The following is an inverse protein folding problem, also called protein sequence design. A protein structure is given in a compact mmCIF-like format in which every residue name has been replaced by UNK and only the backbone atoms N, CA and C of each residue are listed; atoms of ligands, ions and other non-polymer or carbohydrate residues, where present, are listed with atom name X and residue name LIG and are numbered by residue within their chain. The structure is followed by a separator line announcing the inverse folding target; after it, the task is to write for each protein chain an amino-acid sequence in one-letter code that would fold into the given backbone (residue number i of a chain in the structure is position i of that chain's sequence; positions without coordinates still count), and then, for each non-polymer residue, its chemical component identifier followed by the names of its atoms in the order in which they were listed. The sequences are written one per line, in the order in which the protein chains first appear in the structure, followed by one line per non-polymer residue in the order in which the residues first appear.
data_IF_293765180266
#
_entry.id   IF_293765180266
#
_cell.length_a   1.000
_cell.length_b   1.000
_cell.length_c   1.000
_cell.angle_alpha   90.00
_cell.angle_beta   90.00
_cell.angle_gamma   90.00
#
_symmetry.space_group_name_H-M   'P 1'
#
loop_
_entity.id
_entity.type
_entity.pdbx_description
1 polymer ?
#
# COMPACT_ATOMS: atom_id res chain seq x y z
N UNK A 1 -10.07 -58.83 -7.62
CA UNK A 1 -9.45 -59.80 -6.87
C UNK A 1 -8.20 -59.45 -5.88
N UNK A 2 -8.85 -60.22 -4.99
CA UNK A 2 -7.65 -60.32 -3.94
C UNK A 2 -7.64 -59.25 -2.97
N UNK A 3 -7.83 -59.36 -1.60
CA UNK A 3 -8.02 -59.77 -0.67
C UNK A 3 -7.18 -60.45 0.59
N UNK A 4 -7.17 -59.76 1.59
CA UNK A 4 -6.52 -60.67 2.58
C UNK A 4 -5.83 -59.84 3.57
N UNK A 5 -5.35 -59.93 4.78
CA UNK A 5 -6.07 -60.16 6.12
C UNK A 5 -5.38 -59.18 6.92
N UNK A 6 -6.36 -58.89 8.00
CA UNK A 6 -6.13 -59.36 9.77
C UNK A 6 -4.87 -59.81 10.31
N UNK A 7 -4.35 -59.49 11.11
CA UNK A 7 -4.21 -59.86 12.52
C UNK A 7 -4.09 -59.16 14.17
N UNK A 8 -5.11 -59.36 14.88
CA UNK A 8 -5.46 -58.88 16.42
C UNK A 8 -4.31 -59.72 16.59
N UNK A 9 -3.61 -59.14 18.03
CA UNK A 9 -3.29 -60.13 19.28
C UNK A 9 -3.49 -59.30 20.24
N UNK A 10 -4.24 -59.66 21.45
CA UNK A 10 -4.29 -59.40 23.01
C UNK A 10 -3.29 -60.14 23.65
N UNK A 11 -2.74 -59.78 24.44
CA UNK A 11 -2.70 -60.43 26.02
C UNK A 11 -1.85 -59.58 27.08
N UNK A 12 -2.52 -59.69 28.06
CA UNK A 12 -2.65 -59.66 29.66
C UNK A 12 -1.56 -59.72 30.43
N UNK A 13 -2.36 -58.75 31.32
CA UNK A 13 -1.72 -58.82 33.08
C UNK A 13 -0.30 -59.55 33.47
N UNK A 14 0.39 -58.69 34.08
CA UNK A 14 0.53 -59.07 35.58
C UNK A 14 1.18 -58.09 36.76
N UNK A 15 -0.02 -57.85 37.90
CA UNK A 15 0.41 -57.23 39.13
C UNK A 15 1.42 -57.68 39.43
N UNK A 16 2.46 -56.96 39.97
CA UNK A 16 2.92 -57.23 41.55
C UNK A 16 3.35 -56.33 42.50
N UNK A 17 2.59 -56.37 43.76
CA UNK A 17 3.09 -55.31 45.06
C UNK A 17 4.14 -55.92 45.94
N UNK A 18 5.40 -54.96 46.14
CA UNK A 18 5.71 -55.43 47.21
C UNK A 18 6.00 -53.74 47.86
N UNK A 19 5.77 -53.74 48.92
CA UNK A 19 6.61 -53.68 50.02
C UNK A 19 7.37 -51.96 49.79
N UNK A 20 7.03 -51.06 50.77
CA UNK A 20 7.29 -49.87 51.83
C UNK A 20 8.95 -49.80 52.25
N UNK A 21 9.69 -48.89 51.73
CA UNK A 21 10.66 -48.54 52.69
C UNK A 21 10.94 -47.02 52.87
N UNK A 22 10.29 -46.22 53.67
CA UNK A 22 10.66 -44.82 53.86
C UNK A 22 12.21 -44.56 54.05
N UNK A 23 12.99 -43.25 52.51
CA UNK A 23 13.55 -42.53 52.95
C UNK A 23 13.22 -41.02 52.62
N UNK A 24 13.43 -40.57 54.01
CA UNK A 24 13.02 -39.00 53.90
C UNK A 24 14.48 -38.21 53.61
N UNK A 25 14.66 -37.50 52.74
CA UNK A 25 15.36 -36.75 51.85
C UNK A 25 14.96 -34.79 52.16
N UNK A 26 15.38 -34.38 52.73
CA UNK A 26 15.51 -33.44 52.56
C UNK A 26 15.19 -32.53 51.33
N UNK A 27 13.88 -32.29 50.25
CA UNK A 27 14.17 -31.65 49.16
C UNK A 27 13.61 -29.67 49.61
N UNK A 28 14.96 -28.84 49.97
CA UNK A 28 14.60 -27.91 50.19
C UNK A 28 13.98 -27.35 48.61
N UNK A 29 12.64 -26.95 48.81
CA UNK A 29 11.94 -26.24 47.59
C UNK A 29 12.92 -24.81 47.92
N UNK A 30 13.50 -24.45 46.69
CA UNK A 30 14.03 -23.56 46.17
C UNK A 30 12.82 -22.98 46.07
N UNK A 31 12.37 -21.73 46.20
CA UNK A 31 11.45 -20.55 46.12
C UNK A 31 12.07 -20.64 44.05
N UNK A 32 11.65 -20.90 43.37
CA UNK A 32 11.63 -20.33 42.29
C UNK A 32 10.88 -18.98 42.22
N UNK A 33 11.46 -17.60 42.73
CA UNK A 33 10.74 -16.33 42.39
C UNK A 33 10.53 -16.29 40.66
N UNK A 34 9.53 -16.40 40.57
CA UNK A 34 9.24 -16.36 39.12
C UNK A 34 8.97 -14.76 38.88
N UNK A 35 10.44 -14.09 38.58
CA UNK A 35 10.43 -12.98 38.30
C UNK A 35 9.02 -12.77 37.42
N UNK A 36 8.25 -11.63 37.86
CA UNK A 36 7.28 -11.51 36.80
C UNK A 36 7.52 -10.42 35.85
N UNK A 37 7.55 -10.89 34.62
CA UNK A 37 7.81 -10.46 33.27
C UNK A 37 7.02 -8.96 33.82
N UNK A 38 7.64 -8.09 33.04
CA UNK A 38 7.01 -6.11 33.62
C UNK A 38 5.55 -5.89 33.00
N UNK A 39 5.39 -7.04 31.94
CA UNK A 39 3.32 -6.34 31.68
C UNK A 39 2.72 -7.33 32.36
N UNK A 40 2.62 -7.78 33.68
CA UNK A 40 1.97 -8.62 34.50
C UNK A 40 0.80 -6.99 34.79
N UNK A 41 -0.19 -6.59 34.69
CA UNK A 41 -1.16 -6.26 35.14
C UNK A 41 -1.04 -4.58 35.99
N UNK A 42 -0.27 -4.03 35.13
CA UNK A 42 -0.19 -2.29 35.78
C UNK A 42 -0.91 -0.94 34.78
N UNK A 43 -1.55 -0.17 35.48
CA UNK A 43 -2.32 0.70 34.60
C UNK A 43 -0.96 1.41 33.80
N UNK A 44 0.10 0.86 34.00
CA UNK A 44 1.34 1.45 33.31
C UNK A 44 1.80 0.93 32.08
N UNK A 45 1.47 -0.33 31.64
CA UNK A 45 1.51 -1.27 30.93
C UNK A 45 0.07 -0.85 29.83
N UNK A 46 -0.76 -0.32 30.47
CA UNK A 46 -1.66 0.05 29.36
C UNK A 46 -1.15 1.32 29.01
N UNK A 47 -1.03 2.22 29.34
CA UNK A 47 -0.63 3.48 28.71
C UNK A 47 0.23 3.62 28.50
N UNK A 48 1.34 2.63 28.18
CA UNK A 48 2.15 2.26 27.31
C UNK A 48 2.13 2.20 26.06
N UNK A 49 0.92 0.67 25.91
CA UNK A 49 0.59 0.09 24.78
C UNK A 49 -0.58 0.99 24.22
N UNK A 50 -0.89 1.95 24.89
CA UNK A 50 -2.09 2.87 23.99
C UNK A 50 -1.43 3.96 23.24
N UNK A 51 -0.43 4.30 23.65
CA UNK A 51 1.15 5.37 23.31
C UNK A 51 1.63 4.22 21.78
N UNK A 52 1.75 3.09 22.21
CA UNK A 52 1.94 2.51 20.48
C UNK A 52 1.48 2.60 19.48
N UNK A 53 -0.12 2.49 20.04
CA UNK A 53 -1.51 2.53 19.46
C UNK A 53 -1.59 4.02 18.69
N UNK A 54 -0.97 4.49 19.25
CA UNK A 54 -1.29 6.37 19.20
C UNK A 54 0.28 6.83 18.03
N UNK A 55 1.22 6.16 17.84
CA UNK A 55 2.58 6.62 17.24
C UNK A 55 2.68 5.49 16.17
N UNK A 56 2.12 4.75 15.97
CA UNK A 56 2.39 3.32 14.66
C UNK A 56 0.85 3.16 14.59
N UNK A 57 -0.18 3.31 15.04
CA UNK A 57 -1.06 2.61 14.52
C UNK A 57 -2.08 3.60 13.62
N UNK A 58 -2.65 3.17 12.68
CA UNK A 58 -3.71 3.72 11.55
C UNK A 58 -4.89 3.86 11.80
N UNK A 59 -5.68 4.84 12.05
CA UNK A 59 -7.27 4.78 12.23
C UNK A 59 -8.10 4.67 10.85
N UNK A 60 -8.41 3.55 10.73
CA UNK A 60 -9.38 3.76 9.54
C UNK A 60 -10.09 4.55 9.30
N UNK A 61 -10.31 5.29 7.72
CA UNK A 61 -10.93 6.39 7.24
C UNK A 61 -12.27 6.25 6.40
N UNK A 62 -13.12 6.24 6.29
CA UNK A 62 -14.10 6.31 5.13
C UNK A 62 -14.33 6.44 3.91
N UNK A 63 -14.56 6.29 3.06
CA UNK A 63 -13.99 6.61 1.93
C UNK A 63 -16.03 7.74 1.67
N UNK A 64 -15.47 8.59 1.33
CA UNK A 64 -16.68 9.22 0.58
C UNK A 64 -17.04 10.35 -0.98
N UNK A 65 -17.82 10.54 -1.20
CA UNK A 65 -18.05 11.25 -2.32
C UNK A 65 -17.88 13.01 -1.64
N UNK A 66 -17.07 13.34 -2.28
CA UNK A 66 -17.03 15.43 -2.30
C UNK A 66 -17.18 16.00 -3.64
N UNK A 67 -18.20 17.17 -3.40
CA UNK A 67 -18.16 18.02 -4.11
C UNK A 67 -17.62 18.75 -5.12
N UNK A 68 -15.88 18.62 -4.31
CA UNK A 68 -14.88 18.99 -5.23
C UNK A 68 -14.08 17.79 -5.93
N UNK A 69 -13.43 16.60 -4.92
CA UNK A 69 -12.63 15.61 -5.40
C UNK A 69 -13.60 14.44 -5.90
N UNK A 70 -15.11 14.18 -5.88
CA UNK A 70 -15.33 13.25 -6.18
C UNK A 70 -15.61 12.15 -5.50
N UNK A 71 -15.22 10.91 -5.84
CA UNK A 71 -14.65 9.85 -5.01
C UNK A 71 -13.46 10.29 -4.18
N UNK A 72 -13.64 10.30 -3.16
CA UNK A 72 -12.40 10.09 -2.22
C UNK A 72 -11.94 8.82 -1.22
N UNK A 73 -11.22 8.34 -1.93
CA UNK A 73 -11.13 6.30 -1.29
C UNK A 73 -10.80 6.68 0.39
N UNK A 74 -11.38 5.86 1.01
CA UNK A 74 -10.94 5.66 2.28
C UNK A 74 -9.88 5.31 2.47
N UNK A 75 -9.47 4.47 3.94
CA UNK A 75 -7.94 3.96 4.13
C UNK A 75 -8.18 2.93 5.24
N UNK A 76 -7.57 1.81 5.18
CA UNK A 76 -7.92 1.15 6.05
C UNK A 76 -6.70 1.41 7.24
N UNK A 77 -7.15 0.68 8.37
CA UNK A 77 -5.84 1.00 9.22
C UNK A 77 -5.34 -0.47 9.98
N UNK A 78 -4.52 0.25 10.94
CA UNK A 78 -3.58 -0.60 11.62
C UNK A 78 -3.84 -0.56 13.15
N UNK A 79 -4.39 -1.11 13.97
CA UNK A 79 -4.84 -1.44 15.39
C UNK A 79 -4.99 -2.65 15.99
N UNK A 80 -3.51 -1.89 16.99
CA UNK A 80 -2.97 -3.05 18.05
C UNK A 80 -4.17 -3.97 18.91
N UNK A 81 -3.35 -5.30 18.69
CA UNK A 81 -4.01 -6.38 19.37
C UNK A 81 -3.82 -6.45 20.65
N UNK A 82 -4.07 -6.11 21.71
CA UNK A 82 -3.39 -5.74 22.91
C UNK A 82 -3.16 -7.23 23.44
N UNK A 83 -4.15 -7.91 23.49
CA UNK A 83 -4.27 -9.33 24.15
C UNK A 83 -3.29 -9.92 23.76
N UNK A 84 -3.03 -10.10 22.28
CA UNK A 84 -2.25 -10.95 21.94
C UNK A 84 -0.98 -10.60 21.55
N UNK A 85 -0.45 -9.03 21.95
CA UNK A 85 0.78 -8.36 21.81
C UNK A 85 1.60 -8.74 23.10
N UNK A 86 0.83 -9.15 24.72
CA UNK A 86 0.83 -9.20 25.82
C UNK A 86 1.57 -10.66 25.67
N UNK A 87 0.87 -11.32 24.92
CA UNK A 87 0.62 -13.09 24.94
C UNK A 87 1.91 -13.18 24.08
N UNK A 88 2.04 -13.01 22.97
CA UNK A 88 3.43 -12.74 21.94
C UNK A 88 4.89 -12.18 22.90
N UNK A 89 4.61 -11.14 23.61
CA UNK A 89 5.92 -10.57 24.36
C UNK A 89 6.08 -11.64 25.33
N UNK A 90 5.01 -12.47 26.32
CA UNK A 90 5.59 -12.65 27.23
C UNK A 90 5.96 -14.31 26.77
N UNK A 91 5.55 -14.89 25.59
CA UNK A 91 6.16 -16.25 25.04
C UNK A 91 7.43 -16.17 24.05
N UNK A 92 8.35 -14.97 23.84
CA UNK A 92 8.96 -14.81 23.15
C UNK A 92 10.59 -14.82 24.27
N UNK A 93 10.04 -14.27 25.46
CA UNK A 93 11.26 -14.11 26.55
C UNK A 93 12.45 -13.40 26.06
N UNK A 94 12.49 -12.31 25.70
CA UNK A 94 13.19 -11.27 24.89
C UNK A 94 13.11 -9.88 25.68
N UNK A 95 14.16 -9.06 25.64
CA UNK A 95 13.84 -8.01 26.16
C UNK A 95 13.43 -6.85 25.16
N UNK A 96 12.36 -7.45 24.31
CA UNK A 96 11.33 -6.85 23.17
C UNK A 96 9.77 -7.05 23.48
N UNK A 97 9.52 -5.93 22.83
CA UNK A 97 7.45 -5.92 23.03
C UNK A 97 7.89 -6.51 21.38
N UNK A 98 6.73 -7.44 21.45
CA UNK A 98 6.14 -7.92 20.51
C UNK A 98 5.30 -7.65 19.82
N UNK A 99 4.80 -7.02 19.00
CA UNK A 99 3.36 -6.35 18.72
C UNK A 99 2.81 -7.09 17.46
N UNK A 100 1.34 -7.41 17.82
CA UNK A 100 0.17 -7.65 17.13
C UNK A 100 -1.00 -6.76 16.48
N UNK A 101 -0.63 -6.56 14.99
CA UNK A 101 -1.52 -5.78 14.98
C UNK A 101 -2.63 -6.30 13.84
N UNK A 102 -3.64 -5.95 14.04
CA UNK A 102 -4.75 -6.07 13.74
C UNK A 102 -5.64 -5.62 12.15
N UNK A 103 -5.34 -5.51 10.64
CA UNK A 103 -6.18 -4.64 10.05
C UNK A 103 -7.52 -4.63 10.23
N UNK A 104 -7.66 -3.37 10.10
CA UNK A 104 -8.59 -2.60 10.33
C UNK A 104 -9.65 -1.93 9.07
N UNK A 105 -10.77 -2.23 8.33
CA UNK A 105 -10.73 -1.79 7.09
C UNK A 105 -12.15 -0.85 7.64
N UNK A 106 -12.22 0.40 6.92
CA UNK A 106 -13.17 1.31 7.01
C UNK A 106 -14.43 0.51 6.58
N UNK A 107 -15.58 1.58 7.22
CA UNK A 107 -16.77 1.52 7.44
C UNK A 107 -17.81 1.68 6.14
N UNK A 108 -17.45 2.45 5.55
CA UNK A 108 -17.55 3.04 3.48
C UNK A 108 -16.06 2.82 3.05
N UNK A 109 -16.45 1.71 2.15
CA UNK A 109 -14.83 1.56 0.76
C UNK A 109 -15.27 2.37 -0.24
N UNK A 110 -14.21 2.63 -1.00
CA UNK A 110 -14.41 3.09 -2.39
C UNK A 110 -15.47 2.49 -3.35
N UNK A 111 -15.43 1.13 -3.21
CA UNK A 111 -16.57 0.32 -4.04
C UNK A 111 -17.81 0.52 -3.54
N UNK A 112 -18.32 0.64 -2.72
CA UNK A 112 -19.44 1.06 -2.14
C UNK A 112 -20.07 2.71 -2.22
N UNK A 113 -19.24 2.97 -2.72
CA UNK A 113 -19.82 4.43 -3.17
C UNK A 113 -20.20 4.60 -4.63
N UNK A 114 -21.47 5.34 -5.54
CA UNK A 114 -21.51 5.11 -6.93
C UNK A 114 -20.42 5.92 -7.62
N UNK A 115 -20.43 5.32 -8.58
CA UNK A 115 -19.26 5.32 -9.74
C UNK A 115 -18.94 6.96 -10.33
N UNK A 116 -17.84 7.19 -9.87
CA UNK A 116 -17.27 9.02 -9.81
C UNK A 116 -15.51 8.65 -9.85
N UNK A 117 -15.19 9.72 -10.32
CA UNK A 117 -13.63 10.19 -10.58
C UNK A 117 -13.04 10.21 -9.53
N UNK A 118 -11.59 9.91 -9.35
CA UNK A 118 -10.75 10.19 -8.19
C UNK A 118 -9.32 11.06 -8.80
N UNK A 119 -9.63 12.22 -8.02
CA UNK A 119 -9.03 13.55 -7.88
C UNK A 119 -7.71 13.52 -6.41
N UNK A 120 -8.26 12.57 -5.54
CA UNK A 120 -7.28 12.32 -4.60
C UNK A 120 -7.24 11.28 -3.36
N UNK A 121 -6.39 10.97 -2.94
CA UNK A 121 -6.69 9.89 -2.28
C UNK A 121 -7.03 10.22 -0.57
N UNK A 122 -7.14 9.50 0.51
CA UNK A 122 -7.62 9.37 1.75
C UNK A 122 -6.75 10.66 2.38
N UNK A 123 -7.39 11.71 3.11
CA UNK A 123 -6.91 12.66 3.80
C UNK A 123 -6.11 12.37 5.23
N UNK A 124 -6.67 10.72 5.29
CA UNK A 124 -6.09 10.30 6.71
C UNK A 124 -5.38 9.69 7.52
N UNK A 125 -4.24 9.67 5.70
CA UNK A 125 -3.02 9.26 5.94
C UNK A 125 -1.99 10.77 5.40
N UNK A 126 -0.95 11.01 5.70
CA UNK A 126 0.18 12.05 5.65
C UNK A 126 0.77 11.30 4.30
N UNK A 127 0.18 10.83 3.25
CA UNK A 127 0.73 10.23 1.89
C UNK A 127 0.27 10.86 0.41
N UNK A 128 1.15 10.68 -0.30
CA UNK A 128 1.18 11.35 -2.31
C UNK A 128 1.52 10.39 -2.72
N UNK A 129 0.81 10.30 -3.82
CA UNK A 129 1.17 9.46 -4.82
C UNK A 129 1.84 10.55 -6.20
N UNK A 130 3.40 10.17 -6.89
CA UNK A 130 3.84 10.69 -8.23
C UNK A 130 2.80 9.66 -9.69
N UNK A 131 2.22 10.24 -10.20
CA UNK A 131 1.25 10.12 -11.31
C UNK A 131 2.12 10.26 -12.91
N UNK A 132 2.81 9.44 -13.82
CA UNK A 132 3.95 9.81 -14.78
C UNK A 132 2.81 9.22 -15.81
N UNK A 133 2.34 10.47 -16.92
CA UNK A 133 1.21 9.93 -18.13
C UNK A 133 2.76 9.89 -18.76
N UNK A 134 2.64 9.00 -19.84
CA UNK A 134 4.03 8.68 -20.72
C UNK A 134 2.82 8.23 -21.94
N UNK A 135 3.04 8.99 -23.00
CA UNK A 135 2.61 9.31 -24.52
C UNK A 135 4.01 9.19 -25.55
N UNK A 136 4.86 9.79 -24.42
CA UNK A 136 6.45 10.61 -25.31
C UNK A 136 7.11 10.64 -24.07
N UNK A 137 8.67 11.23 -24.41
CA UNK A 137 9.67 11.65 -23.61
C UNK A 137 10.87 10.45 -22.64
N UNK A 138 10.58 9.04 -23.56
CA UNK A 138 11.38 8.11 -23.63
C UNK A 138 12.74 8.54 -23.24
N UNK A 139 13.54 9.24 -23.78
CA UNK A 139 14.45 9.51 -23.33
C UNK A 139 14.42 10.07 -21.21
N UNK A 140 14.10 10.44 -21.35
CA UNK A 140 13.90 10.91 -19.80
C UNK A 140 13.41 9.86 -18.42
N UNK A 141 12.74 8.75 -19.15
CA UNK A 141 12.63 7.58 -18.20
C UNK A 141 13.35 6.63 -17.49
N UNK A 142 14.80 6.82 -18.37
CA UNK A 142 15.98 5.77 -17.55
C UNK A 142 16.53 6.64 -16.58
N UNK A 143 16.56 8.06 -16.78
CA UNK A 143 16.74 8.93 -15.45
C UNK A 143 16.25 8.93 -14.44
N UNK A 144 14.21 8.85 -14.21
CA UNK A 144 13.51 8.64 -13.81
C UNK A 144 13.41 7.57 -12.72
N UNK A 145 13.49 6.40 -13.79
CA UNK A 145 13.59 5.04 -12.88
C UNK A 145 14.57 5.07 -11.99
N UNK A 146 15.87 5.21 -12.71
CA UNK A 146 17.01 5.28 -11.33
C UNK A 146 16.81 5.91 -10.18
N UNK A 147 15.69 7.16 -10.38
CA UNK A 147 16.00 7.93 -9.19
C UNK A 147 15.31 7.41 -8.28
N UNK A 148 13.73 6.77 -8.59
CA UNK A 148 12.58 6.23 -7.60
C UNK A 148 13.62 5.09 -7.31
N UNK A 149 14.10 4.17 -8.22
CA UNK A 149 15.05 2.92 -7.72
C UNK A 149 15.90 3.68 -6.32
N UNK A 150 16.88 4.50 -6.43
CA UNK A 150 17.66 4.73 -5.74
C UNK A 150 16.90 5.45 -4.26
N UNK A 151 15.97 5.99 -4.80
CA UNK A 151 15.14 6.88 -3.36
C UNK A 151 14.08 5.45 -3.10
N UNK A 152 13.85 4.15 -3.59
CA UNK A 152 13.48 3.45 -2.82
C UNK A 152 11.72 3.51 -3.09
N UNK A 153 10.84 4.23 -4.16
CA UNK A 153 9.88 5.42 -4.53
C UNK A 153 9.49 4.26 -5.71
N UNK A 154 8.12 4.03 -5.59
CA UNK A 154 7.40 3.46 -6.71
C UNK A 154 6.22 4.63 -7.03
N UNK A 155 6.16 4.78 -8.09
CA UNK A 155 5.32 5.98 -8.99
C UNK A 155 4.22 4.74 -10.00
N UNK A 156 3.15 5.87 -10.25
CA UNK A 156 2.23 5.18 -11.21
C UNK A 156 2.52 5.58 -12.51
N UNK A 157 2.41 4.87 -13.29
CA UNK A 157 3.05 4.85 -14.78
C UNK A 157 1.70 5.09 -15.72
N UNK A 158 1.17 5.68 -16.26
CA UNK A 158 0.03 5.79 -16.84
C UNK A 158 0.39 5.45 -18.80
N UNK A 159 0.65 4.81 -19.10
CA UNK A 159 1.15 4.39 -20.11
C UNK A 159 -0.44 4.36 -21.77
N UNK A 160 0.37 5.15 -22.46
CA UNK A 160 -0.08 4.93 -23.80
C UNK A 160 -0.65 4.03 -24.79
N UNK A 161 -1.24 3.08 -24.62
CA UNK A 161 -0.77 1.61 -25.65
C UNK A 161 -0.18 2.09 -27.07
N UNK A 162 -0.18 3.16 -27.77
CA UNK A 162 0.61 3.31 -28.69
C UNK A 162 2.20 3.74 -28.52
N UNK A 163 1.77 4.36 -27.69
CA UNK A 163 3.66 4.46 -26.67
C UNK A 163 3.95 2.74 -26.34
N UNK A 164 3.38 2.41 -25.73
CA UNK A 164 4.06 1.24 -25.25
C UNK A 164 4.40 -0.25 -26.70
N UNK A 165 3.53 -0.06 -27.87
CA UNK A 165 4.09 -0.65 -28.87
C UNK A 165 4.98 -0.14 -29.91
N UNK A 166 5.43 1.05 -30.00
CA UNK A 166 6.95 1.52 -30.72
C UNK A 166 7.79 1.66 -29.38
N UNK A 167 7.95 1.29 -28.29
CA UNK A 167 9.01 1.00 -27.05
C UNK A 167 8.57 -0.19 -26.06
N UNK A 168 8.02 -1.17 -26.28
CA UNK A 168 7.87 -2.02 -25.41
C UNK A 168 8.88 -2.65 -24.62
N UNK A 169 10.41 -2.28 -25.18
CA UNK A 169 11.60 -2.33 -24.01
C UNK A 169 11.45 -1.50 -22.82
N UNK A 170 11.26 -0.31 -22.78
CA UNK A 170 10.88 0.58 -22.04
C UNK A 170 9.68 0.20 -21.35
N UNK A 171 9.06 0.28 -21.78
CA UNK A 171 7.43 -0.22 -21.01
C UNK A 171 7.75 -1.30 -20.31
N UNK A 172 8.79 -2.37 -20.05
CA UNK A 172 9.22 -3.73 -20.27
C UNK A 172 9.74 -3.19 -18.50
N UNK A 173 10.92 -2.56 -19.10
CA UNK A 173 11.78 -1.42 -17.86
C UNK A 173 10.51 -1.20 -16.68
N UNK A 174 9.78 -0.15 -16.97
CA UNK A 174 9.36 0.45 -15.72
C UNK A 174 8.42 -0.70 -15.04
N UNK A 175 8.11 -1.95 -15.66
CA UNK A 175 7.43 -3.07 -14.99
C UNK A 175 8.43 -3.58 -13.97
N UNK A 176 9.32 -3.73 -14.79
CA UNK A 176 10.53 -5.00 -13.92
C UNK A 176 11.26 -4.20 -12.53
N UNK A 177 11.48 -2.80 -13.18
CA UNK A 177 11.28 -1.87 -11.83
C UNK A 177 10.42 -1.81 -10.71
N UNK A 178 9.79 -2.40 -11.18
CA UNK A 178 8.36 -2.99 -9.45
C UNK A 178 7.74 -1.77 -9.84
N UNK A 179 7.52 -0.59 -10.77
CA UNK A 179 6.55 0.30 -11.07
C UNK A 179 5.35 -0.10 -11.17
N UNK A 180 4.05 0.84 -10.89
CA UNK A 180 2.53 0.66 -10.98
C UNK A 180 2.32 1.55 -12.42
N UNK A 181 0.96 0.59 -12.77
CA UNK A 181 1.20 0.63 -14.31
C UNK A 181 -0.21 0.56 -14.43
N UNK A 182 -1.29 2.12 -14.95
CA UNK A 182 -2.27 1.93 -15.48
C UNK A 182 -2.47 2.44 -16.94
N UNK A 183 -2.99 3.10 -17.57
CA UNK A 183 -4.15 2.79 -19.06
C UNK A 183 -3.92 4.90 -19.09
N UNK A 184 -3.53 5.29 -20.41
CA UNK A 184 -3.61 6.63 -20.79
C UNK A 184 -4.26 6.62 -22.27
N UNK A 185 -5.20 5.68 -22.06
CA UNK A 185 -5.49 5.15 -23.61
C UNK A 185 -4.91 4.87 -24.44
N UNK A 186 -4.71 5.34 -26.21
CA UNK A 186 -4.30 4.91 -27.24
C UNK A 186 -4.43 6.02 -28.21
N UNK A 187 -3.03 6.43 -28.66
CA UNK A 187 -2.60 8.00 -29.61
C UNK A 187 -3.34 9.29 -29.06
N UNK A 188 -3.13 9.06 -27.73
CA UNK A 188 -3.74 10.46 -27.14
C UNK A 188 -4.83 11.30 -27.40
N UNK A 189 -6.01 10.78 -28.08
CA UNK A 189 -7.19 11.43 -27.85
C UNK A 189 -8.14 12.24 -26.74
N UNK A 190 -8.73 13.28 -27.83
CA UNK A 190 -9.93 13.95 -26.52
C UNK A 190 -11.02 13.29 -26.18
N UNK A 191 -10.77 12.21 -25.17
CA UNK A 191 -12.38 11.94 -25.24
C UNK A 191 -13.51 12.15 -24.87
N UNK A 192 -13.44 13.33 -24.62
CA UNK A 192 -15.28 14.15 -24.69
C UNK A 192 -15.49 14.07 -25.78
N UNK A 193 -14.64 14.47 -27.03
CA UNK A 193 -15.07 14.42 -28.12
C UNK A 193 -15.23 12.89 -29.10
N UNK A 194 -15.18 12.04 -28.48
CA UNK A 194 -15.17 10.30 -29.07
C UNK A 194 -16.16 9.96 -28.80
N UNK A 195 -17.02 9.45 -30.04
CA UNK A 195 -18.25 8.48 -29.61
C UNK A 195 -18.22 7.07 -28.29
N UNK A 196 -19.17 7.27 -27.93
CA UNK A 196 -19.18 5.80 -26.71
C UNK A 196 -18.05 4.52 -27.29
N UNK A 197 -18.58 4.33 -28.63
CA UNK A 197 -17.58 2.90 -29.20
C UNK A 197 -16.44 3.19 -28.96
N UNK A 198 -15.86 4.75 -29.54
CA UNK A 198 -14.77 4.71 -29.74
C UNK A 198 -14.31 5.04 -28.07
N UNK A 199 -14.48 5.23 -27.24
CA UNK A 199 -14.13 5.35 -25.82
C UNK A 199 -14.04 4.15 -25.24
N UNK A 200 -15.64 3.04 -25.28
CA UNK A 200 -14.72 1.64 -25.15
C UNK A 200 -13.97 1.32 -25.38
N UNK A 201 -13.81 1.38 -27.00
CA UNK A 201 -12.37 1.06 -27.43
C UNK A 201 -10.87 1.18 -26.70
N UNK A 202 -11.01 2.83 -26.51
CA UNK A 202 -9.81 3.23 -25.94
C UNK A 202 -9.25 2.63 -24.58
N UNK A 203 -10.34 1.91 -24.03
CA UNK A 203 -9.97 1.24 -22.46
C UNK A 203 -9.62 -0.18 -22.79
N UNK A 204 -10.38 -1.11 -23.96
CA UNK A 204 -10.07 -2.24 -24.61
C UNK A 204 -8.82 -2.62 -25.22
N UNK A 205 -8.59 -1.60 -25.82
CA UNK A 205 -7.57 -2.21 -26.86
C UNK A 205 -6.32 -1.62 -26.01
N UNK A 206 -6.48 -0.78 -25.29
CA UNK A 206 -5.22 -0.25 -24.07
C UNK A 206 -4.70 -1.42 -23.18
N UNK A 207 -6.05 -1.85 -22.57
CA UNK A 207 -5.59 -2.64 -21.66
C UNK A 207 -5.07 -3.99 -22.10
N UNK A 208 -5.89 -4.31 -23.41
CA UNK A 208 -5.00 -5.67 -24.61
C UNK A 208 -3.74 -5.28 -24.54
N UNK A 209 -3.06 -4.22 -24.57
CA UNK A 209 -1.69 -4.20 -25.34
C UNK A 209 -1.54 -4.41 -23.73
N UNK A 210 -1.45 -3.40 -23.15
CA UNK A 210 -0.47 -3.84 -21.48
C UNK A 210 -0.91 -5.07 -20.92
N UNK A 211 -2.11 -5.86 -20.65
CA UNK A 211 -2.02 -7.16 -20.84
C UNK A 211 -1.21 -8.10 -21.61
N UNK A 212 -0.98 -8.17 -23.01
CA UNK A 212 -0.61 -9.39 -23.74
C UNK A 212 0.82 -9.01 -23.82
N UNK A 213 1.33 -7.21 -23.90
CA UNK A 213 2.90 -7.26 -23.58
C UNK A 213 3.51 -7.10 -22.79
N UNK A 214 2.91 -6.63 -21.45
CA UNK A 214 3.66 -6.49 -20.50
C UNK A 214 3.13 -7.27 -18.97
N UNK A 215 1.78 -8.03 -19.54
CA UNK A 215 1.61 -9.01 -18.20
C UNK A 215 0.53 -8.36 -17.23
N UNK A 216 0.15 -6.95 -17.31
CA UNK A 216 -0.56 -6.14 -16.18
C UNK A 216 -2.04 -6.56 -16.71
N UNK A 217 -3.24 -6.44 -15.66
CA UNK A 217 -4.02 -6.22 -15.43
C UNK A 217 -4.47 -5.27 -14.98
N UNK A 218 -4.84 -3.85 -15.89
CA UNK A 218 -4.67 -2.89 -15.77
C UNK A 218 -6.21 -2.30 -15.28
N UNK A 219 -6.42 -1.59 -13.97
CA UNK A 219 -7.36 -1.27 -13.35
C UNK A 219 -7.53 0.06 -13.05
N UNK A 220 -6.59 0.98 -13.78
CA UNK A 220 -6.86 2.40 -13.72
C UNK A 220 -6.69 3.34 -14.99
N UNK A 221 -7.18 4.01 -15.19
CA UNK A 221 -7.57 4.95 -16.57
C UNK A 221 -7.12 6.67 -16.29
N UNK A 222 -6.32 7.13 -16.40
CA UNK A 222 -5.77 8.43 -16.59
C UNK A 222 -6.16 8.97 -17.62
N UNK A 223 -7.55 9.93 -18.50
CA UNK A 223 -7.80 10.12 -19.26
C UNK A 223 -6.60 11.56 -20.01
N UNK A 224 -6.44 10.90 -21.04
CA UNK A 224 -5.25 12.23 -21.85
C UNK A 224 -5.96 13.55 -21.86
N UNK A 225 -4.80 14.42 -21.17
CA UNK A 225 -4.92 15.90 -21.15
C UNK A 225 -6.62 15.83 -19.67
N UNK A 226 -6.66 15.12 -19.04
CA UNK A 226 -7.66 15.16 -17.70
C UNK A 226 -9.17 15.09 -19.01
N UNK A 227 -9.18 15.06 -19.47
CA UNK A 227 -10.59 14.96 -20.82
C UNK A 227 -11.29 13.71 -20.73
N UNK A 228 -12.03 13.77 -19.77
CA UNK A 228 -13.78 12.82 -19.49
C UNK A 228 -14.88 13.22 -19.42
N UNK A 229 -15.85 12.66 -19.49
CA UNK A 229 -17.25 13.05 -18.81
C UNK A 229 -17.55 11.37 -18.16
N UNK A 230 -19.02 11.53 -18.04
CA UNK A 230 -19.53 10.26 -17.18
C UNK A 230 -20.00 9.34 -18.15
N UNK A 231 -19.73 8.99 -19.43
CA UNK A 231 -19.33 8.10 -19.92
C UNK A 231 -18.62 7.14 -19.78
N UNK A 232 -17.01 7.78 -19.59
CA UNK A 232 -15.95 7.42 -19.33
C UNK A 232 -16.07 6.76 -18.03
N UNK A 233 -16.26 7.35 -16.80
CA UNK A 233 -16.44 6.71 -15.41
C UNK A 233 -17.36 5.40 -15.86
N UNK A 234 -18.88 5.41 -16.35
CA UNK A 234 -19.63 4.37 -16.82
C UNK A 234 -18.56 3.01 -17.09
N UNK A 235 -18.30 3.34 -18.45
CA UNK A 235 -17.48 2.26 -19.44
C UNK A 235 -16.33 2.01 -18.55
N UNK A 236 -15.84 2.58 -17.36
CA UNK A 236 -14.40 2.25 -16.83
C UNK A 236 -14.77 1.33 -15.54
N UNK A 237 -16.18 1.70 -15.01
CA UNK A 237 -16.58 1.21 -13.91
C UNK A 237 -17.32 -0.68 -14.28
N UNK A 238 -17.64 -0.51 -15.74
CA UNK A 238 -17.81 -2.12 -16.18
C UNK A 238 -16.91 -2.65 -16.63
N UNK A 239 -15.51 -1.99 -16.32
CA UNK A 239 -14.63 -3.24 -16.93
C UNK A 239 -13.76 -3.11 -15.61
N UNK A 240 -14.34 -2.93 -14.31
CA UNK A 240 -13.87 -2.69 -13.32
C UNK A 240 -12.30 -1.76 -13.07
N UNK A 241 -12.46 -0.55 -13.69
CA UNK A 241 -11.63 0.14 -13.81
C UNK A 241 -11.88 1.75 -13.02
N UNK A 242 -10.70 2.31 -12.70
CA UNK A 242 -11.12 3.47 -11.54
C UNK A 242 -10.70 4.75 -12.93
N UNK A 243 -11.04 5.77 -12.68
CA UNK A 243 -10.91 6.80 -13.71
C UNK A 243 -9.91 7.88 -12.66
N UNK A 244 -9.25 8.40 -13.18
CA UNK A 244 -7.87 8.79 -12.17
C UNK A 244 -7.41 10.17 -13.13
N UNK A 245 -7.68 11.34 -12.08
CA UNK A 245 -7.36 12.78 -12.58
C UNK A 245 -5.96 13.12 -11.09
N UNK A 246 -5.99 14.12 -10.72
CA UNK A 246 -5.60 14.76 -10.05
C UNK A 246 -5.35 15.93 -9.57
N UNK A 247 -4.93 16.00 -7.78
CA UNK A 247 -4.73 17.50 -7.29
C UNK A 247 -3.76 18.50 -7.66
N UNK A 248 -2.85 18.23 -7.99
CA UNK A 248 -1.81 18.96 -8.79
C UNK A 248 -0.97 19.23 -9.47
N UNK A 249 -0.80 19.62 -10.19
CA UNK A 249 -0.16 19.27 -11.46
C UNK A 249 0.94 20.38 -11.76
N UNK A 250 1.98 19.51 -12.31
CA UNK A 250 3.07 19.73 -12.18
C UNK A 250 3.30 21.52 -13.57
N UNK A 251 2.84 20.91 -14.27
CA UNK A 251 2.76 21.58 -15.89
C UNK A 251 3.99 21.54 -16.62
N UNK A 252 4.99 20.65 -16.28
CA UNK A 252 6.18 20.43 -16.45
C UNK A 252 6.30 19.90 -18.34
N UNK A 253 4.91 19.78 -18.66
CA UNK A 253 4.84 19.47 -20.46
C UNK A 253 5.21 21.48 -21.03
N UNK A 254 4.96 21.87 -20.17
CA UNK A 254 5.63 23.94 -20.90
C UNK A 254 6.77 23.74 -20.44
N UNK A 255 7.72 22.89 -20.40
CA UNK A 255 9.41 23.03 -19.91
C UNK A 255 9.26 23.84 -19.07
N UNK A 256 8.88 24.12 -17.56
CA UNK A 256 10.06 25.16 -16.51
C UNK A 256 11.37 24.68 -16.26
N UNK A 257 11.49 25.73 -15.61
CA UNK A 257 12.90 25.07 -14.68
C UNK A 257 12.35 24.47 -13.29
N UNK A 258 13.42 23.21 -12.80
CA UNK A 258 13.11 22.75 -12.24
C UNK A 258 12.50 22.81 -10.80
N UNK A 259 13.32 24.11 -10.30
CA UNK A 259 12.77 24.78 -8.92
C UNK A 259 10.63 25.32 -9.37
N UNK A 260 10.55 25.46 -10.36
CA UNK A 260 9.39 25.80 -10.82
C UNK A 260 8.29 24.59 -10.08
N UNK A 261 8.91 23.34 -11.03
CA UNK A 261 8.16 22.37 -10.94
C UNK A 261 8.01 22.08 -8.81
N UNK A 262 9.09 22.12 -8.36
CA UNK A 262 9.38 22.05 -6.53
C UNK A 262 8.37 22.59 -6.47
N UNK A 263 8.61 23.96 -6.90
CA UNK A 263 7.40 25.35 -5.86
C UNK A 263 5.70 25.03 -6.14
N UNK A 264 5.43 24.19 -7.61
CA UNK A 264 4.05 24.01 -7.80
C UNK A 264 3.70 22.96 -6.56
N UNK A 265 4.47 21.53 -6.77
CA UNK A 265 4.02 21.09 -5.61
C UNK A 265 4.15 20.88 -4.05
N UNK A 266 4.85 21.48 -3.88
CA UNK A 266 5.19 22.40 -2.42
C UNK A 266 3.79 23.50 -1.88
N UNK A 267 3.28 24.04 -3.06
CA UNK A 267 2.29 24.68 -2.71
C UNK A 267 0.46 24.32 -2.65
N UNK A 268 0.75 22.78 -3.13
CA UNK A 268 -0.17 22.03 -3.48
C UNK A 268 -0.24 20.44 -2.82
N UNK A 269 0.85 20.57 -1.98
CA UNK A 269 1.24 19.03 -0.94
C UNK A 269 0.41 19.36 0.13
N UNK A 270 -0.50 18.19 0.46
CA UNK A 270 -1.53 18.34 1.16
C UNK A 270 -1.74 16.51 1.41
N UNK A 271 -2.45 16.27 2.50
CA UNK A 271 -2.76 14.48 1.99
C UNK A 271 -3.54 14.07 1.34
N UNK A 272 -2.80 13.01 0.93
CA UNK A 272 -3.97 12.40 -0.35
C UNK A 272 -3.65 13.09 -1.70
N UNK A 273 -2.70 14.05 -1.67
CA UNK A 273 -2.89 14.40 -3.29
C UNK A 273 -1.45 13.34 -4.32
N UNK A 274 -2.83 13.38 -5.15
CA UNK A 274 -1.93 12.85 -6.32
C UNK A 274 -1.19 13.96 -7.64
N UNK A 275 -0.06 13.70 -7.85
CA UNK A 275 0.57 14.71 -8.78
C UNK A 275 0.99 14.36 -9.38
N UNK A 276 0.75 15.03 -10.66
CA UNK A 276 0.63 14.96 -12.24
C UNK A 276 1.92 15.01 -12.54
N UNK A 277 2.64 14.17 -13.33
CA UNK A 277 4.03 14.99 -13.93
C UNK A 277 4.35 13.91 -15.67
N UNK A 278 5.04 14.16 -16.14
CA UNK A 278 5.39 14.11 -17.65
C UNK A 278 6.51 13.29 -17.52
N UNK A 279 7.54 12.52 -18.58
CA UNK A 279 9.00 12.08 -18.60
C UNK A 279 9.33 13.66 -19.40
N UNK A 280 9.55 14.30 -19.03
CA UNK A 280 10.38 16.04 -19.57
C UNK A 280 11.68 16.05 -18.38
N UNK A 281 12.51 16.82 -19.39
CA UNK A 281 13.91 17.21 -18.65
C UNK A 281 13.89 17.23 -17.28
N UNK A 282 12.93 18.76 -17.31
CA UNK A 282 12.41 19.48 -16.24
C UNK A 282 12.27 18.82 -14.30
N UNK A 283 11.23 17.62 -15.45
CA UNK A 283 10.73 16.63 -14.57
C UNK A 283 11.70 15.48 -13.84
N UNK A 284 12.97 15.33 -14.47
CA UNK A 284 13.55 14.08 -14.07
C UNK A 284 14.89 14.84 -13.32
N UNK A 285 14.93 15.76 -13.89
CA UNK A 285 16.05 17.24 -13.05
C UNK A 285 15.66 17.26 -11.70
N UNK A 286 14.18 17.29 -11.59
CA UNK A 286 13.34 17.71 -10.34
C UNK A 286 13.19 16.84 -9.42
N UNK A 287 12.88 15.42 -9.92
CA UNK A 287 12.49 14.06 -9.44
C UNK A 287 13.40 13.61 -7.55
N UNK A 288 14.57 14.43 -7.73
CA UNK A 288 15.21 14.05 -6.69
C UNK A 288 15.05 14.80 -5.77
N UNK A 289 14.63 16.06 -5.65
CA UNK A 289 15.03 17.01 -4.78
C UNK A 289 12.80 16.57 -4.17
N UNK A 290 12.31 16.69 -5.39
CA UNK A 290 10.98 16.43 -5.62
C UNK A 290 10.33 15.43 -3.88
N UNK A 291 11.21 14.04 -4.28
CA UNK A 291 10.75 13.45 -3.28
C UNK A 291 11.68 13.43 -2.03
N UNK A 292 12.75 13.71 -1.72
CA UNK A 292 13.57 14.44 -0.27
C UNK A 292 12.59 15.90 0.34
N UNK A 293 12.28 16.70 -0.65
CA UNK A 293 10.89 18.04 -0.42
C UNK A 293 10.30 17.28 0.92
N UNK A 294 8.96 16.07 -0.41
CA UNK A 294 7.95 15.41 0.31
C UNK A 294 8.39 14.42 1.66
N UNK A 295 9.48 14.19 1.50
CA UNK A 295 9.56 13.93 2.86
C UNK A 295 9.99 14.13 4.21
N UNK A 296 10.70 15.24 3.69
CA UNK A 296 11.36 16.14 5.02
C UNK A 296 9.99 17.14 5.46
N UNK A 297 8.58 17.02 4.64
CA UNK A 297 7.51 17.39 5.06
C UNK A 297 6.73 16.48 5.97
N UNK A 298 7.60 15.12 6.25
CA UNK A 298 6.33 14.38 6.77
C UNK A 298 5.94 13.31 6.11
N UNK A 299 5.41 13.45 4.39
CA UNK A 299 5.11 12.56 3.58
C UNK A 299 5.53 11.41 3.20
N UNK A 300 4.69 10.18 3.41
CA UNK A 300 5.08 8.98 2.60
C UNK A 300 4.68 8.96 0.83
N UNK A 301 4.66 7.95 0.30
CA UNK A 301 4.98 8.26 -0.97
C UNK A 301 4.34 6.39 -1.14
N UNK A 302 2.90 6.68 -1.93
CA UNK A 302 2.39 5.49 -2.25
C UNK A 302 2.11 5.72 -4.15
N UNK A 303 1.44 4.26 -4.86
CA UNK A 303 1.55 3.89 -5.89
C UNK A 303 -0.56 4.70 -5.72
N UNK A 304 -0.93 4.71 -7.01
CA UNK A 304 -2.06 4.69 -6.74
C UNK A 304 -3.35 3.65 -6.84
N UNK A 305 -2.13 2.34 -7.28
CA UNK A 305 -3.20 1.22 -6.92
C UNK A 305 -3.17 0.98 -5.17
N UNK A 306 -2.53 1.74 -4.37
CA UNK A 306 -2.31 1.62 -2.95
C UNK A 306 -3.45 2.65 -2.36
N UNK A 307 -3.68 3.34 -3.20
CA UNK A 307 -4.60 4.70 -3.20
C UNK A 307 -6.08 3.88 -3.44
N UNK A 308 -6.57 3.50 -4.53
CA UNK A 308 -7.95 2.86 -4.66
C UNK A 308 -8.11 1.51 -3.75
N UNK A 309 -6.43 0.96 -3.56
CA UNK A 309 -7.46 -0.72 -2.76
C UNK A 309 -7.02 0.25 -0.88
N UNK A 310 -7.20 1.29 -0.62
CA UNK A 310 -7.38 1.76 0.30
C UNK A 310 -6.57 1.47 1.37
N UNK A 311 -5.41 1.08 0.53
CA UNK A 311 -3.89 0.36 1.74
C UNK A 311 -3.40 1.69 2.59
N UNK A 312 -2.80 1.12 3.83
CA UNK A 312 -1.75 2.80 4.25
C UNK A 312 -0.41 2.35 3.77
N UNK A 313 -0.10 3.44 3.67
CA UNK A 313 1.34 3.23 3.00
C UNK A 313 2.59 2.61 3.69
N UNK A 314 2.43 2.65 5.30
CA UNK A 314 3.63 1.99 6.46
C UNK A 314 2.67 0.82 6.87
N UNK A 315 3.47 -0.60 7.31
CA UNK A 315 3.25 -1.26 7.56
C UNK A 315 3.69 -1.03 9.27
N UNK A 316 2.85 -1.48 10.97
CA UNK A 316 3.76 -0.68 11.94
C UNK A 316 4.71 -1.56 12.66
N UNK A 317 5.31 -1.60 12.73
CA UNK A 317 6.60 -2.24 13.53
C UNK A 317 6.20 -3.60 14.48
N UNK A 318 6.68 -4.57 13.87
CA UNK A 318 6.87 -6.06 14.94
C UNK A 318 6.97 -6.04 15.51
N UNK A 319 8.03 -5.11 15.98
CA UNK A 319 8.98 -4.85 17.65
C UNK A 319 9.44 -3.82 18.39
N UNK A 320 9.54 -3.64 19.52
CA UNK A 320 10.08 -2.73 19.75
C UNK A 320 10.72 -2.85 20.81
N UNK A 321 11.85 -2.15 21.31
CA UNK A 321 12.62 -2.56 22.64
C UNK A 321 12.34 -1.93 23.96
N UNK A 322 12.37 -3.02 24.72
CA UNK A 322 11.55 -2.79 25.98
C UNK A 322 13.16 -1.89 26.63
N UNK A 323 12.97 -0.69 27.13
CA UNK A 323 14.21 0.05 27.64
C UNK A 323 13.93 0.55 29.79
N UNK A 324 14.53 0.71 30.35
CA UNK A 324 14.09 0.31 31.84
C UNK A 324 13.47 1.89 32.16
N UNK A 325 13.35 2.25 31.30
CA UNK A 325 12.22 3.73 31.72
C UNK A 325 10.93 3.52 30.99
N UNK A 326 10.46 2.73 30.23
CA UNK A 326 9.33 2.85 29.52
C UNK A 326 9.80 3.25 28.01
N UNK A 327 9.10 3.15 26.83
CA UNK A 327 9.15 3.27 24.98
C UNK A 327 9.86 4.47 25.21
N UNK A 328 11.02 4.52 24.35
CA UNK A 328 11.34 5.96 23.74
C UNK A 328 10.89 6.37 22.56
#
# INVERSE_FOLDING_TARGET
MRSFHRRRNCLTFALLLTSASAWSSFFALGKVSAESHPLAKSESSLNELSKVQEEFGVKPTDAKHDSVWHNVPGLSGWMLNVPATEAATRQARDQKLHLVWNSALPKVSLKMLPADSIYRGSPGEKSVTLMINVSWGEEYLPKMLETLHKENVRATFFLDGAWVKSHLQMARHIVEEGQDVGSHGTGHPDFKTLTEDRLARQLDVTNTILNTRLGIQCSLIAPPSGSYDGRLVRLATDRHMHVILWTADTIDWKKPQPDVILARVRNHLTPGALILMHPTRSTAEALPQLIRMVRDKGYTLKTVSDVVEEKPSVKPPETLALHPGGLK
#
